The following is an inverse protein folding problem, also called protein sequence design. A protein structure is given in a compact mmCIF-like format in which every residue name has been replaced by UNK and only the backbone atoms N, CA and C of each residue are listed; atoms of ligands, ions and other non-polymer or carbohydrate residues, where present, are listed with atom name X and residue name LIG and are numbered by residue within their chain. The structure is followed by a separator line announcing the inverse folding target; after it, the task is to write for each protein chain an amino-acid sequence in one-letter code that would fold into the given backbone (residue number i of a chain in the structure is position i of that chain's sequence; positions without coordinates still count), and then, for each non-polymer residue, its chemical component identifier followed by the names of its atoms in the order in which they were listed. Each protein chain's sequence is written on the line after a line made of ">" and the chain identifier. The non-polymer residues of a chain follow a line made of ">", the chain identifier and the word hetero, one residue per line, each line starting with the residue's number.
data_IF_613015532423
#
_entry.id   IF_613015532423
#
_cell.length_a   1.000
_cell.length_b   1.000
_cell.length_c   1.000
_cell.angle_alpha   90.00
_cell.angle_beta   90.00
_cell.angle_gamma   90.00
#
_symmetry.space_group_name_H-M   'P 1'
#
loop_
_entity.id
_entity.type
_entity.pdbx_description
1 polymer ?
#
# COMPACT_ATOMS: atom_id res chain seq x y z
N UNK A 1 -24.35 -82.61 -5.52
CA UNK A 1 -22.24 -81.50 -5.37
C UNK A 1 -22.88 -80.73 -5.33
N UNK A 2 -22.79 -79.50 -3.97
CA UNK A 2 -23.03 -78.69 -4.25
C UNK A 2 -22.16 -77.69 -3.79
N UNK A 3 -21.70 -76.47 -4.67
CA UNK A 3 -20.78 -75.59 -4.23
C UNK A 3 -21.22 -74.94 -3.49
N UNK A 4 -19.84 -74.44 -2.44
CA UNK A 4 -20.35 -73.46 -1.58
C UNK A 4 -20.27 -71.97 -2.07
N UNK A 5 -20.91 -71.50 -1.63
CA UNK A 5 -20.76 -69.62 -1.50
C UNK A 5 -20.06 -69.02 -0.52
N UNK A 6 -19.31 -67.47 -1.19
CA UNK A 6 -18.36 -67.43 -0.11
C UNK A 6 -19.39 -66.32 0.86
N UNK A 7 -18.91 -66.37 2.08
CA UNK A 7 -19.70 -65.63 3.39
C UNK A 7 -18.29 -64.23 3.31
N UNK A 8 -19.63 -63.26 2.54
CA UNK A 8 -18.83 -61.61 3.04
C UNK A 8 -18.57 -61.52 4.55
N UNK A 9 -16.98 -61.22 4.66
CA UNK A 9 -16.62 -60.19 6.06
C UNK A 9 -17.32 -59.28 6.00
N UNK A 10 -18.61 -58.26 6.85
CA UNK A 10 -18.78 -57.03 6.64
C UNK A 10 -17.94 -56.46 8.09
N UNK A 11 -16.78 -56.22 7.72
CA UNK A 11 -15.71 -55.45 8.63
C UNK A 11 -16.44 -53.85 8.54
N UNK A 12 -16.80 -53.98 10.05
CA UNK A 12 -17.85 -52.53 10.18
C UNK A 12 -16.30 -51.52 10.57
N UNK A 13 -16.61 -50.52 9.57
CA UNK A 13 -15.12 -49.49 9.78
C UNK A 13 -15.93 -48.15 10.88
N UNK A 14 -15.93 -48.24 12.41
CA UNK A 14 -16.03 -47.07 12.60
C UNK A 14 -15.27 -46.10 12.66
N UNK A 15 -16.25 -45.10 12.19
CA UNK A 15 -15.91 -43.82 11.85
C UNK A 15 -15.68 -43.01 13.05
N UNK A 16 -14.49 -42.50 13.70
CA UNK A 16 -14.91 -41.87 14.75
C UNK A 16 -15.16 -40.31 14.91
N UNK A 17 -16.54 -39.68 15.42
CA UNK A 17 -16.97 -38.88 15.46
C UNK A 17 -15.86 -37.72 16.12
N UNK A 18 -15.95 -36.56 15.79
CA UNK A 18 -14.87 -35.26 15.61
C UNK A 18 -14.02 -34.73 14.47
N UNK A 19 -14.68 -34.12 13.86
CA UNK A 19 -14.11 -33.39 13.32
C UNK A 19 -14.31 -31.71 13.79
N UNK A 20 -14.44 -31.36 14.51
CA UNK A 20 -14.21 -29.91 15.22
C UNK A 20 -13.45 -29.22 14.07
N UNK A 21 -14.46 -28.54 13.18
CA UNK A 21 -13.47 -27.56 12.44
C UNK A 21 -12.78 -26.75 13.13
N UNK A 22 -11.62 -26.80 12.70
CA UNK A 22 -10.54 -25.98 13.21
C UNK A 22 -10.29 -24.64 12.93
N UNK A 23 -11.02 -23.75 13.41
CA UNK A 23 -11.43 -22.12 13.64
C UNK A 23 -10.15 -21.51 12.97
N UNK A 24 -10.22 -21.64 11.57
CA UNK A 24 -8.56 -20.69 10.59
C UNK A 24 -9.00 -19.42 11.36
N UNK A 25 -7.54 -19.18 12.20
CA UNK A 25 -7.30 -17.55 12.50
C UNK A 25 -7.74 -16.32 11.53
N UNK A 26 -8.57 -15.93 11.27
CA UNK A 26 -9.03 -14.80 10.66
C UNK A 26 -7.60 -14.10 11.00
N UNK A 27 -6.54 -13.90 9.87
CA UNK A 27 -5.58 -12.96 9.53
C UNK A 27 -6.00 -11.57 9.63
N UNK A 28 -5.71 -11.07 11.00
CA UNK A 28 -6.18 -9.44 11.42
C UNK A 28 -5.24 -8.66 10.48
N UNK A 29 -4.29 -9.25 10.21
CA UNK A 29 -3.36 -8.57 8.72
C UNK A 29 -3.64 -8.57 7.44
N UNK A 30 -4.36 -8.17 6.37
CA UNK A 30 -4.49 -8.66 4.78
C UNK A 30 -3.35 -7.40 4.38
N UNK A 31 -2.23 -8.44 3.78
CA UNK A 31 -1.45 -8.06 3.04
C UNK A 31 -1.86 -7.92 1.38
N UNK A 32 -2.21 -6.83 1.25
CA UNK A 32 -2.73 -6.66 -0.17
C UNK A 32 -1.79 -6.27 -0.91
N UNK A 33 -0.93 -7.20 -2.12
CA UNK A 33 -0.12 -6.28 -3.20
C UNK A 33 -1.10 -5.72 -3.67
N UNK A 34 -0.96 -4.00 -3.57
CA UNK A 34 -2.17 -3.54 -4.34
C UNK A 34 -1.23 -3.23 -5.63
N UNK A 35 -1.27 -3.92 -6.78
CA UNK A 35 -0.79 -3.76 -8.07
C UNK A 35 -1.47 -4.81 -8.47
N UNK A 36 -2.38 -4.68 -9.87
CA UNK A 36 -2.46 -4.73 -10.82
C UNK A 36 -1.50 -4.39 -12.18
N UNK A 37 -0.77 -5.16 -12.32
CA UNK A 37 1.01 -5.29 -12.78
C UNK A 37 1.20 -4.36 -14.04
N UNK A 38 0.32 -4.23 -14.97
CA UNK A 38 0.67 -3.90 -16.48
C UNK A 38 -0.02 -2.45 -16.21
N UNK A 39 -1.60 -2.74 -16.45
CA UNK A 39 -2.66 -2.16 -17.16
C UNK A 39 -2.22 -0.48 -15.66
N UNK A 40 -1.75 -0.79 -14.60
CA UNK A 40 -1.76 0.66 -13.75
C UNK A 40 -0.11 1.19 -14.40
N UNK A 41 0.72 0.34 -14.83
CA UNK A 41 1.99 1.12 -15.16
C UNK A 41 1.67 1.80 -16.60
N UNK A 42 0.93 0.65 -17.37
CA UNK A 42 0.81 1.74 -18.86
C UNK A 42 -0.10 3.26 -18.11
N UNK A 43 -1.23 3.06 -17.30
CA UNK A 43 -1.62 4.80 -17.55
C UNK A 43 -0.51 5.18 -16.91
N UNK A 44 -0.02 4.58 -15.68
CA UNK A 44 1.11 5.77 -14.91
C UNK A 44 2.09 6.21 -16.07
N UNK A 45 2.46 5.75 -16.99
CA UNK A 45 3.81 5.97 -18.27
C UNK A 45 2.58 6.94 -19.26
N UNK A 46 1.26 7.05 -18.85
CA UNK A 46 0.61 7.47 -20.01
C UNK A 46 0.54 9.08 -19.19
N UNK A 47 0.83 9.31 -17.84
CA UNK A 47 0.29 10.26 -17.39
C UNK A 47 2.01 11.08 -16.22
N UNK A 48 1.65 12.44 -16.95
CA UNK A 48 3.34 13.09 -16.41
C UNK A 48 2.85 13.19 -14.64
N UNK A 49 3.99 12.66 -14.12
CA UNK A 49 3.65 13.13 -12.58
C UNK A 49 4.42 14.75 -12.12
N UNK A 50 3.13 15.62 -12.22
CA UNK A 50 3.66 16.89 -11.67
C UNK A 50 4.62 16.42 -10.11
N UNK A 51 4.35 15.81 -9.16
CA UNK A 51 4.98 15.54 -7.68
C UNK A 51 6.18 15.22 -8.39
N UNK A 52 6.15 14.16 -8.95
CA UNK A 52 8.01 13.31 -9.06
C UNK A 52 8.50 14.38 -9.51
N UNK A 53 7.83 15.09 -10.91
CA UNK A 53 8.81 16.42 -11.88
C UNK A 53 9.35 17.66 -10.58
N UNK A 54 8.17 17.95 -9.50
CA UNK A 54 8.86 18.80 -8.58
C UNK A 54 9.75 18.75 -7.64
N UNK A 55 9.59 17.57 -6.89
CA UNK A 55 10.63 16.73 -6.15
C UNK A 55 12.18 16.42 -6.66
N UNK A 56 11.90 16.03 -8.15
CA UNK A 56 13.24 16.30 -9.38
C UNK A 56 13.84 17.71 -9.24
N UNK A 57 12.92 18.90 -8.89
CA UNK A 57 13.78 20.02 -9.25
C UNK A 57 14.75 20.33 -8.09
N UNK A 58 15.43 21.09 -9.08
CA UNK A 58 16.67 21.35 -7.68
C UNK A 58 16.37 22.83 -6.71
N UNK A 59 15.07 23.37 -6.71
CA UNK A 59 14.50 24.40 -6.04
C UNK A 59 14.24 23.66 -5.29
N UNK A 60 13.53 22.40 -5.08
CA UNK A 60 12.90 21.61 -3.95
C UNK A 60 14.03 21.36 -3.23
N UNK A 61 14.53 21.02 -3.80
CA UNK A 61 16.05 20.13 -2.78
C UNK A 61 16.39 21.38 -1.86
N UNK A 62 16.10 22.89 -2.30
CA UNK A 62 16.37 24.01 -1.52
C UNK A 62 15.17 23.89 -0.25
N UNK A 63 14.26 23.78 -0.76
CA UNK A 63 12.97 23.74 0.38
C UNK A 63 13.70 23.50 1.40
N UNK A 64 14.22 22.12 1.94
CA UNK A 64 14.77 21.49 3.12
C UNK A 64 15.15 22.52 3.93
N UNK A 65 16.60 22.79 2.89
CA UNK A 65 17.86 23.74 3.86
C UNK A 65 17.07 25.20 4.40
N UNK A 66 16.21 25.58 3.63
CA UNK A 66 15.18 26.38 3.55
C UNK A 66 14.27 26.37 5.24
N UNK A 67 13.47 25.39 4.92
CA UNK A 67 12.58 25.19 6.14
C UNK A 67 13.24 24.69 8.02
N UNK A 68 14.42 24.08 7.70
CA UNK A 68 15.43 24.17 8.40
C UNK A 68 15.51 25.49 9.21
N UNK A 69 16.16 26.36 8.54
CA UNK A 69 16.93 27.55 9.21
C UNK A 69 15.66 28.31 9.49
N UNK A 70 14.15 28.35 8.58
CA UNK A 70 13.51 28.93 9.08
C UNK A 70 12.74 28.51 10.20
N UNK A 71 12.09 27.44 10.25
CA UNK A 71 12.34 26.45 11.76
C UNK A 71 12.97 26.75 12.92
N UNK A 72 14.38 26.90 12.62
CA UNK A 72 15.27 26.90 13.84
C UNK A 72 15.48 28.34 13.90
N UNK A 73 14.68 29.90 13.42
CA UNK A 73 15.15 30.89 13.87
C UNK A 73 13.69 31.09 14.27
N UNK A 74 12.45 30.68 14.08
CA UNK A 74 11.52 30.46 14.63
C UNK A 74 11.27 29.91 15.95
N UNK A 75 11.97 28.89 16.47
CA UNK A 75 12.26 28.11 17.65
C UNK A 75 12.99 28.68 18.73
N UNK A 76 14.12 29.44 18.08
CA UNK A 76 14.84 30.27 18.76
C UNK A 76 14.18 31.60 19.66
N UNK A 77 13.01 32.08 19.01
CA UNK A 77 12.78 33.42 18.66
C UNK A 77 11.55 32.81 20.46
N UNK A 78 11.49 31.54 20.68
CA UNK A 78 10.70 31.46 22.18
C UNK A 78 11.20 32.10 22.90
N UNK A 79 11.10 32.98 24.07
CA UNK A 79 11.77 32.81 25.71
C UNK A 79 11.94 31.77 26.52
N UNK A 80 13.13 31.18 26.82
CA UNK A 80 13.75 30.31 27.57
C UNK A 80 14.37 29.05 26.77
N UNK A 81 14.46 29.56 25.22
CA UNK A 81 14.49 28.28 24.79
C UNK A 81 15.94 28.27 24.88
N UNK A 82 16.41 26.76 25.33
CA UNK A 82 17.88 26.55 25.12
C UNK A 82 18.36 25.95 23.96
N UNK A 83 19.36 25.75 23.74
CA UNK A 83 20.10 25.59 21.71
C UNK A 83 20.17 24.10 21.95
N UNK A 84 19.92 23.18 22.94
CA UNK A 84 19.82 21.80 22.73
C UNK A 84 18.67 21.40 22.65
N UNK A 85 17.43 21.96 23.29
CA UNK A 85 16.07 21.88 23.30
C UNK A 85 15.71 22.50 21.52
N UNK A 86 16.23 23.87 21.19
CA UNK A 86 16.01 24.20 19.94
C UNK A 86 16.39 23.07 18.42
N UNK A 87 17.37 22.82 18.77
CA UNK A 87 17.83 21.86 17.80
C UNK A 87 17.34 20.38 17.76
N UNK A 88 16.78 19.83 19.26
CA UNK A 88 16.18 18.38 19.10
C UNK A 88 14.97 19.20 18.28
N UNK A 89 14.04 20.35 18.48
CA UNK A 89 12.44 20.07 18.50
C UNK A 89 12.58 20.56 16.90
N UNK A 90 13.77 21.35 16.21
CA UNK A 90 13.70 21.34 14.90
C UNK A 90 13.83 20.01 14.02
N UNK A 91 14.78 19.23 14.48
CA UNK A 91 14.90 18.10 13.91
C UNK A 91 14.11 16.87 13.92
N UNK A 92 13.22 16.88 14.99
CA UNK A 92 12.07 16.31 15.16
C UNK A 92 10.84 17.02 14.61
N UNK A 93 10.73 18.48 14.04
CA UNK A 93 9.67 18.64 13.48
C UNK A 93 9.73 18.32 12.12
N UNK A 94 10.94 18.61 11.73
CA UNK A 94 11.29 18.19 10.26
C UNK A 94 11.17 17.10 9.75
N UNK A 95 11.70 15.78 11.02
CA UNK A 95 11.34 14.33 10.49
C UNK A 95 9.99 13.91 10.33
N UNK A 96 9.19 15.16 11.32
CA UNK A 96 7.75 14.28 11.51
C UNK A 96 7.04 14.94 9.54
N UNK A 97 7.45 16.64 9.73
CA UNK A 97 6.54 17.05 8.34
C UNK A 97 7.27 16.45 7.40
N UNK A 98 8.84 15.64 7.20
CA UNK A 98 9.00 14.60 6.13
C UNK A 98 8.04 13.56 5.71
N UNK A 99 7.88 13.01 7.33
CA UNK A 99 7.20 11.85 7.19
C UNK A 99 5.91 11.95 6.41
N UNK A 100 5.51 13.66 6.92
CA UNK A 100 3.78 13.40 6.90
C UNK A 100 3.67 13.86 5.09
N UNK A 101 4.53 14.19 4.78
CA UNK A 101 4.57 14.53 3.06
C UNK A 101 5.03 13.69 2.47
N UNK A 102 5.98 12.78 2.70
CA UNK A 102 6.71 11.86 1.84
C UNK A 102 5.74 9.92 1.81
N UNK A 103 5.32 9.93 2.88
CA UNK A 103 5.05 8.86 3.90
C UNK A 103 3.35 8.50 3.62
N UNK A 104 2.79 9.67 4.22
CA UNK A 104 1.33 9.65 4.82
C UNK A 104 0.38 10.06 3.56
N UNK A 105 0.71 11.44 3.16
CA UNK A 105 0.44 12.01 2.02
C UNK A 105 0.46 11.17 0.50
N UNK A 106 -1.06 10.84 0.09
CA UNK A 106 -0.91 9.77 -1.15
C UNK A 106 -1.84 10.54 -1.93
N UNK A 107 -1.56 10.16 -3.65
CA UNK A 107 -1.82 10.59 -4.50
C UNK A 107 -1.80 12.04 -5.01
N UNK A 108 -2.34 12.98 -5.72
CA UNK A 108 -2.16 13.89 -6.27
C UNK A 108 -3.21 14.84 -5.95
N UNK A 109 -3.05 15.62 -4.99
CA UNK A 109 -4.09 16.96 -4.70
C UNK A 109 -4.86 17.76 -5.27
N UNK A 110 -4.29 17.89 -6.36
CA UNK A 110 -5.15 19.30 -7.61
C UNK A 110 -5.46 18.45 -8.84
N UNK A 111 -5.41 17.16 -9.26
CA UNK A 111 -5.02 16.54 -10.20
C UNK A 111 -6.15 15.02 -10.53
N UNK A 112 -6.54 14.41 -9.24
CA UNK A 112 -7.16 13.12 -9.10
C UNK A 112 -7.89 13.04 -10.18
N UNK A 113 -8.88 14.08 -10.59
CA UNK A 113 -9.73 13.65 -12.01
C UNK A 113 -9.05 13.28 -13.48
N UNK A 114 -7.45 14.13 -13.29
CA UNK A 114 -7.13 13.99 -14.97
C UNK A 114 -5.98 12.07 -15.08
N UNK A 115 -5.95 11.58 -13.63
CA UNK A 115 -5.12 10.46 -13.64
C UNK A 115 -5.98 9.19 -13.36
N UNK A 116 -6.94 8.86 -13.42
CA UNK A 116 -7.96 8.00 -13.32
C UNK A 116 -7.52 7.14 -12.22
N UNK A 117 -7.21 7.68 -10.95
CA UNK A 117 -6.71 7.18 -10.16
C UNK A 117 -5.17 6.31 -9.76
N UNK A 118 -4.51 6.07 -10.65
CA UNK A 118 -3.71 5.59 -10.66
C UNK A 118 -2.45 6.48 -9.79
N UNK A 119 -2.75 7.16 -8.91
CA UNK A 119 -1.81 7.73 -7.68
C UNK A 119 -2.38 7.48 -6.51
N UNK A 120 -3.53 7.55 -6.75
CA UNK A 120 -4.48 7.27 -5.29
C UNK A 120 -3.81 6.53 -3.94
N UNK A 121 -3.75 5.66 -4.50
CA UNK A 121 -2.88 4.33 -3.25
C UNK A 121 -1.27 4.61 -3.54
N UNK A 122 -0.60 5.44 -4.13
CA UNK A 122 0.88 5.76 -3.92
C UNK A 122 1.28 7.17 -3.04
N UNK A 123 2.12 6.77 -2.01
CA UNK A 123 2.58 7.61 -1.71
C UNK A 123 3.76 8.59 -2.19
N UNK A 124 4.09 10.03 -1.63
CA UNK A 124 4.71 11.00 -2.73
C UNK A 124 5.98 10.53 -2.87
N UNK A 125 6.20 9.40 -2.00
CA UNK A 125 8.24 8.69 -1.39
C UNK A 125 7.86 7.50 -3.13
N UNK A 126 6.86 6.84 -3.07
CA UNK A 126 6.44 5.67 -4.10
C UNK A 126 6.24 6.42 -5.36
N UNK A 127 5.24 7.71 -5.73
CA UNK A 127 5.63 8.04 -6.77
C UNK A 127 7.32 8.60 -7.38
N UNK A 128 7.90 9.50 -6.46
CA UNK A 128 9.38 9.47 -7.48
C UNK A 128 10.26 8.68 -7.97
N UNK A 129 10.42 8.63 -8.98
CA UNK A 129 10.94 8.19 -10.20
C UNK A 129 10.99 6.88 -10.60
N UNK A 130 9.20 6.29 -10.47
CA UNK A 130 8.43 5.44 -11.01
C UNK A 130 9.15 4.36 -9.91
N UNK A 131 9.71 4.70 -8.70
CA UNK A 131 9.76 3.57 -7.59
C UNK A 131 11.18 3.60 -7.89
N UNK A 132 11.96 3.83 -8.63
CA UNK A 132 13.40 3.82 -8.86
C UNK A 132 14.29 3.67 -7.54
N UNK A 133 15.16 3.21 -7.24
CA UNK A 133 15.80 3.01 -6.09
C UNK A 133 17.14 3.55 -6.23
N UNK A 134 17.96 4.88 -5.63
CA UNK A 134 18.97 5.24 -5.53
C UNK A 134 19.26 6.31 -6.76
N UNK A 135 17.93 7.08 -7.20
CA UNK A 135 18.17 7.82 -7.49
C UNK A 135 18.98 9.57 -7.24
N UNK A 136 19.29 10.75 -7.67
CA UNK A 136 19.81 11.88 -7.07
C UNK A 136 18.56 12.32 -6.08
N UNK A 137 17.59 12.14 -6.36
CA UNK A 137 16.46 12.90 -5.39
C UNK A 137 16.14 12.18 -4.63
N UNK A 138 16.18 10.70 -4.35
CA UNK A 138 16.14 9.79 -3.38
C UNK A 138 17.17 10.08 -2.26
N UNK A 139 18.45 9.75 -2.99
CA UNK A 139 19.44 9.95 -2.40
C UNK A 139 19.89 11.21 -1.37
N UNK A 140 19.44 12.51 -2.23
CA UNK A 140 19.13 14.05 -1.64
C UNK A 140 18.18 13.91 -0.39
N UNK A 141 17.14 13.40 -0.26
CA UNK A 141 16.30 13.12 0.99
C UNK A 141 16.34 11.84 1.42
N UNK A 142 17.07 11.24 1.53
CA UNK A 142 17.90 10.54 2.35
C UNK A 142 18.99 11.40 3.25
N UNK A 143 19.86 11.82 2.69
CA UNK A 143 21.15 12.33 3.45
C UNK A 143 20.57 13.58 4.02
N UNK A 144 19.81 14.75 3.46
CA UNK A 144 18.93 15.95 4.26
C UNK A 144 18.89 14.96 5.68
N UNK A 145 17.89 14.54 6.29
CA UNK A 145 17.35 14.07 7.50
C UNK A 145 18.99 13.69 8.22
N UNK A 146 19.27 13.01 7.56
CA UNK A 146 20.36 12.58 8.74
C UNK A 146 21.89 13.58 8.79
N UNK A 147 22.16 14.90 7.46
CA UNK A 147 22.67 15.59 8.13
C UNK A 147 22.06 16.74 9.04
N UNK A 148 21.22 16.64 8.91
CA UNK A 148 20.32 17.84 10.42
C UNK A 148 20.07 17.10 11.53
N UNK A 149 19.90 15.52 11.59
CA UNK A 149 20.37 14.55 12.80
C UNK A 149 22.05 14.59 13.39
N UNK A 150 22.75 14.59 12.41
CA UNK A 150 24.48 15.08 12.90
C UNK A 150 24.27 16.61 13.71
N UNK A 151 24.18 17.62 13.08
CA UNK A 151 23.67 18.85 13.38
C UNK A 151 23.14 18.63 14.63
N UNK A 152 22.23 18.14 14.84
CA UNK A 152 21.50 18.37 16.31
C UNK A 152 22.30 17.95 17.26
N UNK A 153 22.79 16.45 16.59
CA UNK A 153 23.57 15.58 17.62
C UNK A 153 25.04 16.31 18.11
N UNK A 154 25.62 17.09 17.44
CA UNK A 154 26.59 18.42 17.90
C UNK A 154 26.51 18.86 18.49
N UNK A 155 25.13 19.85 18.28
CA UNK A 155 24.63 21.06 19.28
C UNK A 155 24.32 20.75 20.24
N UNK A 156 23.33 19.81 20.48
CA UNK A 156 23.19 18.89 21.60
C UNK A 156 24.51 18.62 22.65
N UNK A 157 25.35 19.00 22.71
CA UNK A 157 27.02 18.50 22.93
C UNK A 157 26.54 16.75 23.35
N UNK A 158 26.27 16.15 22.23
CA UNK A 158 26.37 14.30 22.19
C UNK A 158 25.75 14.19 23.91
N UNK A 159 24.39 14.61 24.24
CA UNK A 159 23.45 14.29 25.50
C UNK A 159 23.08 13.21 25.39
N UNK A 160 23.84 12.14 25.76
CA UNK A 160 22.98 10.68 25.12
C UNK A 160 21.51 10.28 25.41
N UNK A 161 20.70 11.13 25.64
CA UNK A 161 19.24 11.19 26.13
C UNK A 161 18.90 11.83 24.49
N UNK A 162 19.45 13.18 24.76
CA UNK A 162 19.09 13.68 23.18
C UNK A 162 19.14 12.62 22.52
N UNK A 163 20.36 12.44 22.02
CA UNK A 163 20.90 12.16 20.93
C UNK A 163 19.64 10.10 21.28
N UNK A 164 19.65 9.25 21.64
CA UNK A 164 18.61 8.37 21.38
C UNK A 164 17.40 8.76 20.77
N UNK A 165 16.66 10.00 21.74
CA UNK A 165 15.47 10.56 21.16
C UNK A 165 15.73 10.93 19.43
N UNK A 166 16.43 11.50 19.32
CA UNK A 166 16.80 12.16 17.97
C UNK A 166 17.21 10.63 16.92
N UNK A 167 18.14 9.76 17.09
CA UNK A 167 18.69 8.79 16.34
C UNK A 167 17.17 7.75 16.73
N UNK A 168 16.05 7.46 17.66
CA UNK A 168 14.50 7.05 17.18
C UNK A 168 13.87 7.21 16.25
N UNK A 169 13.60 8.50 16.31
CA UNK A 169 13.19 9.60 15.36
C UNK A 169 13.46 9.37 13.73
N UNK A 170 14.78 9.85 13.52
CA UNK A 170 15.72 9.39 12.68
C UNK A 170 15.51 8.41 11.89
N UNK A 171 15.38 7.26 13.03
CA UNK A 171 15.30 5.72 12.21
C UNK A 171 13.62 5.38 11.83
N UNK A 172 12.70 5.79 13.19
CA UNK A 172 11.15 5.41 12.82
C UNK A 172 10.82 6.55 11.91
N UNK A 173 11.14 7.59 11.78
CA UNK A 173 10.59 8.49 10.70
C UNK A 173 10.73 8.50 8.95
N UNK A 174 12.37 8.55 9.26
CA UNK A 174 13.00 8.69 7.83
C UNK A 174 13.21 7.76 7.35
N UNK A 175 14.14 6.46 8.16
CA UNK A 175 14.75 5.72 7.37
C UNK A 175 14.17 4.70 7.51
N UNK A 176 13.06 3.75 8.08
CA UNK A 176 11.76 2.58 8.08
C UNK A 176 11.47 2.95 6.73
N UNK A 177 10.79 3.89 7.02
CA UNK A 177 9.56 4.12 5.44
C UNK A 177 9.79 4.55 4.19
N UNK A 178 11.11 4.59 4.38
CA UNK A 178 11.88 5.01 3.53
C UNK A 178 12.58 3.73 2.75
N UNK A 179 12.55 2.28 3.42
CA UNK A 179 13.17 0.92 3.05
C UNK A 179 12.83 0.25 1.98
N UNK A 180 13.03 -0.33 0.99
CA UNK A 180 12.52 -1.27 0.01
C UNK A 180 11.81 -2.33 0.19
N UNK A 181 11.63 -2.89 1.50
CA UNK A 181 10.91 -3.93 2.05
C UNK A 181 9.45 -3.79 3.09
N UNK A 182 9.24 -1.96 2.59
CA UNK A 182 8.19 -1.92 2.99
C UNK A 182 6.94 -0.99 1.58
N UNK A 183 7.79 -1.34 0.64
CA UNK A 183 7.44 -0.70 -0.78
C UNK A 183 5.54 -1.39 -0.81
N UNK A 184 4.78 -0.94 -1.24
CA UNK A 184 3.60 -1.11 -1.15
C UNK A 184 2.98 -2.18 -0.07
N UNK A 185 3.35 -2.06 1.23
CA UNK A 185 2.88 -3.20 2.39
C UNK A 185 2.20 -2.19 3.30
N UNK A 186 1.07 -2.01 3.40
CA UNK A 186 0.50 -1.00 4.42
C UNK A 186 -0.41 -2.11 5.04
N UNK A 187 -0.10 -2.26 6.40
CA UNK A 187 -0.95 -2.75 7.61
C UNK A 187 -2.08 -1.89 7.65
N UNK A 188 -3.54 -1.95 7.07
CA UNK A 188 -4.92 -1.35 7.26
C UNK A 188 -5.26 -2.46 8.34
N UNK A 189 -5.52 -2.06 9.41
CA UNK A 189 -6.40 -2.66 10.32
C UNK A 189 -7.90 -2.58 9.55
N UNK A 190 -8.53 -3.32 9.09
CA UNK A 190 -9.69 -3.90 9.29
C UNK A 190 -10.43 -3.58 10.28
N UNK A 191 -11.19 -2.30 10.41
CA UNK A 191 -12.05 -2.23 11.16
C UNK A 191 -13.17 -2.84 10.51
N UNK A 192 -13.71 -3.88 11.48
CA UNK A 192 -14.46 -5.15 11.09
C UNK A 192 -16.26 -4.33 10.61
N UNK A 193 -16.45 -3.28 9.65
CA UNK A 193 -17.47 -3.65 9.31
C UNK A 193 -17.65 -4.61 7.73
N UNK A 194 -17.84 -5.67 8.50
CA UNK A 194 -18.59 -6.76 7.29
C UNK A 194 -20.01 -6.04 7.40
N UNK A 195 -20.21 -4.99 6.21
CA UNK A 195 -21.29 -4.89 4.91
C UNK A 195 -20.99 -6.46 4.28
N UNK A 196 -22.11 -6.75 4.33
CA UNK A 196 -22.57 -8.19 3.69
C UNK A 196 -23.00 -7.69 2.36
N UNK A 197 -22.11 -8.00 1.30
CA UNK A 197 -22.38 -7.53 0.31
C UNK A 197 -22.10 -9.13 -0.53
N UNK A 198 -23.20 -9.68 -0.55
CA UNK A 198 -23.20 -11.11 -1.11
C UNK A 198 -22.95 -10.80 -2.74
N UNK A 199 -21.77 -11.15 -3.24
CA UNK A 199 -21.48 -10.87 -4.96
C UNK A 199 -22.81 -12.49 -4.97
N UNK A 200 -23.41 -12.12 -5.66
CA UNK A 200 -24.18 -13.81 -6.41
C UNK A 200 -23.30 -13.98 -7.65
N UNK A 201 -22.47 -15.05 -7.71
CA UNK A 201 -22.36 -15.78 -8.90
C UNK A 201 -23.11 -16.38 -9.31
N UNK A 202 -23.57 -16.63 -10.61
CA UNK A 202 -23.93 -17.22 -11.18
C UNK A 202 -24.31 -16.28 -12.53
N UNK A 203 -24.05 -15.85 -14.08
CA UNK A 203 -24.50 -15.67 -14.76
C UNK A 203 -25.51 -16.77 -15.19
N UNK A 204 -27.01 -16.75 -15.12
CA UNK A 204 -27.96 -17.31 -15.63
C UNK A 204 -28.57 -17.34 -17.44
N UNK A 205 -27.79 -18.22 -17.78
CA UNK A 205 -28.23 -17.75 -19.33
C UNK A 205 -29.39 -18.68 -19.78
N UNK A 206 -30.67 -18.04 -20.10
CA UNK A 206 -32.16 -18.74 -20.57
C UNK A 206 -31.62 -20.15 -21.31
N UNK A 207 -31.90 -20.99 -21.29
CA UNK A 207 -31.89 -22.31 -22.10
C UNK A 207 -33.11 -21.87 -23.25
N UNK A 208 -32.38 -21.27 -24.27
CA UNK A 208 -33.23 -21.59 -25.57
C UNK A 208 -33.71 -22.82 -25.78
N UNK A 209 -35.47 -22.89 -25.43
CA UNK A 209 -35.51 -24.41 -25.89
C UNK A 209 -35.55 -24.51 -27.51
N UNK A 210 -35.41 -26.18 -27.67
CA UNK A 210 -35.61 -26.51 -28.88
C UNK A 210 -36.82 -26.75 -29.27
N UNK A 211 -37.39 -26.06 -29.91
CA UNK A 211 -38.71 -26.95 -30.05
C UNK A 211 -37.99 -27.28 -31.95
N UNK A 212 -38.81 -28.15 -31.47
CA UNK A 212 -38.49 -29.21 -32.47
C UNK A 212 -39.34 -29.04 -33.69
N UNK A 213 -38.93 -27.85 -35.16
CA UNK A 213 -40.39 -27.84 -36.01
C UNK A 213 -40.48 -28.88 -36.56
N UNK A 214 -41.55 -29.40 -36.85
CA UNK A 214 -42.09 -30.54 -37.64
C UNK A 214 -41.75 -30.39 -38.90
N UNK A 215 -40.96 -31.55 -39.32
CA UNK A 215 -40.76 -31.25 -40.76
C UNK A 215 -41.87 -31.73 -41.80
N UNK A 216 -42.42 -30.67 -42.38
CA UNK A 216 -43.31 -30.84 -43.03
C UNK A 216 -42.97 -31.45 -44.77
N UNK A 217 -43.24 -32.53 -44.78
CA UNK A 217 -43.03 -33.09 -46.09
C UNK A 217 -43.65 -33.10 -47.23
N UNK A 218 -42.74 -32.35 -48.42
CA UNK A 218 -43.25 -32.17 -49.93
C UNK A 218 -44.11 -33.18 -50.25
N UNK A 219 -45.09 -32.98 -50.28
CA UNK A 219 -46.17 -33.83 -51.34
C UNK A 219 -47.66 -34.00 -50.60
N UNK A 220 -48.43 -32.87 -51.91
CA UNK A 220 -50.07 -32.59 -51.79
C UNK A 220 -50.12 -31.29 -51.52
N UNK A 221 -50.10 -30.82 -53.15
CA UNK A 221 -51.09 -29.63 -53.56
C UNK A 221 -51.12 -29.99 -55.44
N UNK A 222 -51.61 -30.36 -55.94
CA UNK A 222 -52.34 -30.75 -57.39
C UNK A 222 -53.54 -29.94 -57.04
N UNK A 223 -53.89 -29.24 -58.06
CA UNK A 223 -54.57 -28.82 -59.00
C UNK A 223 -55.82 -28.63 -58.39
N UNK A 224 -57.12 -27.36 -58.55
CA UNK A 224 -58.28 -26.97 -58.80
C UNK A 224 -58.69 -25.30 -58.39
#
# INVERSE_FOLDING_TARGET
>A
MSRPSPKLLHLTVSVPADIKGRRRSGSIVKVEEVGGRTEELLDRSAYLNINANWVNAKGAWLIHVVLVFMGKIIIDTIPGMTQQISWTLVNLIYLNLSYLMFHWVTGIPFDNELHGGAYDDLSLWEQIDDGAQYTPSKKWLFTAPILLFLASTHYTNYNPWLFAINLTALIVLAIIPKLPQLHRQRVRFLTGDASGVSTPVTPSFPRMDQNPLHATNPADAHFG
#
